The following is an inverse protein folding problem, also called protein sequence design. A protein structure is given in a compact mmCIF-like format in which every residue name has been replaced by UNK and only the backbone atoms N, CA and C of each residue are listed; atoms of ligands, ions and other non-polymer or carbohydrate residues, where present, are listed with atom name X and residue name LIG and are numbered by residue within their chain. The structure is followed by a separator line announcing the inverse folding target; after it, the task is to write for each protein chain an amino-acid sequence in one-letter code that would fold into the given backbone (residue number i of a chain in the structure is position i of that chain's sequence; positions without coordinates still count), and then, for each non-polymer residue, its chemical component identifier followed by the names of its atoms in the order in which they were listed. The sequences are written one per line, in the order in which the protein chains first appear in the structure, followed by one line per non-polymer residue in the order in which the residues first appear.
data_IF_318265129784
#
_entry.id   IF_318265129784
#
_cell.length_a   1.000
_cell.length_b   1.000
_cell.length_c   1.000
_cell.angle_alpha   90.00
_cell.angle_beta   90.00
_cell.angle_gamma   90.00
#
_symmetry.space_group_name_H-M   'P 1'
#
loop_
_entity.id
_entity.type
_entity.pdbx_description
1 polymer ?
#
# COMPACT_ATOMS: atom_id res chain seq x y z
N UNK A 1 -20.24 -7.55 18.82
CA UNK A 1 -18.56 -7.84 18.35
C UNK A 1 -18.21 -6.67 18.61
N UNK A 2 -16.42 -6.96 19.10
CA UNK A 2 -15.45 -6.02 20.20
C UNK A 2 -14.81 -6.72 18.73
N UNK A 3 -14.33 -5.73 18.22
CA UNK A 3 -12.73 -6.06 17.22
C UNK A 3 -11.85 -4.88 17.23
N UNK A 4 -10.20 -5.33 17.25
CA UNK A 4 -8.95 -4.71 17.37
C UNK A 4 -8.84 -4.77 16.10
N UNK A 5 -7.97 -3.69 16.00
CA UNK A 5 -7.58 -3.23 14.55
C UNK A 5 -5.97 -3.18 14.81
N UNK A 6 -5.09 -3.55 14.13
CA UNK A 6 -3.66 -3.49 14.30
C UNK A 6 -3.26 -2.67 13.23
N UNK A 7 -2.68 -1.40 12.91
CA UNK A 7 -3.14 -0.48 11.80
C UNK A 7 -1.20 0.68 11.47
N UNK A 8 -0.61 0.15 10.80
CA UNK A 8 0.51 1.57 10.52
C UNK A 8 0.12 2.83 10.67
N UNK A 9 -1.44 3.21 10.30
CA UNK A 9 -1.62 4.30 9.45
C UNK A 9 -3.18 4.37 9.80
N UNK A 10 -3.42 5.29 9.68
CA UNK A 10 -5.20 5.84 9.64
C UNK A 10 -5.39 7.63 9.45
N UNK A 11 -5.42 7.83 8.36
CA UNK A 11 -5.45 9.00 8.30
C UNK A 11 -6.08 8.82 6.57
N UNK A 12 -7.42 9.84 6.28
CA UNK A 12 -7.22 9.93 4.89
C UNK A 12 -6.51 10.96 4.11
N UNK A 13 -5.41 11.27 4.90
CA UNK A 13 -4.71 11.92 4.01
C UNK A 13 -3.31 11.13 3.67
N UNK A 14 -3.14 9.78 4.66
CA UNK A 14 -2.03 8.96 4.18
C UNK A 14 -1.72 8.07 2.75
N UNK A 15 -1.62 6.34 3.17
CA UNK A 15 -1.41 6.27 2.08
C UNK A 15 -2.88 5.40 1.39
N UNK A 16 -2.82 4.18 0.81
CA UNK A 16 -4.15 3.43 0.59
C UNK A 16 -4.87 2.66 2.12
N UNK A 17 -4.32 2.30 2.57
CA UNK A 17 -4.85 1.13 4.08
C UNK A 17 -4.87 2.79 5.08
N UNK A 18 -4.31 3.83 5.20
CA UNK A 18 -5.25 4.53 6.00
C UNK A 18 -5.92 5.45 5.21
N UNK A 19 -6.61 5.69 3.73
CA UNK A 19 -7.76 5.94 3.12
C UNK A 19 -8.90 4.57 3.37
N UNK A 20 -8.75 3.10 3.27
CA UNK A 20 -9.49 2.03 3.37
C UNK A 20 -9.67 2.28 5.13
N UNK A 21 -9.07 2.20 5.88
CA UNK A 21 -10.02 2.56 7.66
C UNK A 21 -10.35 3.58 7.83
N UNK A 22 -9.81 4.49 7.63
CA UNK A 22 -10.86 6.00 7.90
C UNK A 22 -11.84 6.05 7.31
N UNK A 23 -12.29 5.08 5.88
CA UNK A 23 -13.34 5.45 5.41
C UNK A 23 -14.12 4.13 6.13
N UNK A 24 -14.03 2.86 6.64
CA UNK A 24 -14.64 1.92 7.43
C UNK A 24 -14.41 1.77 8.77
N UNK A 25 -13.74 2.31 9.57
CA UNK A 25 -13.62 2.36 10.79
C UNK A 25 -15.32 3.02 11.58
N UNK A 26 -15.74 4.32 11.03
CA UNK A 26 -16.59 4.82 11.57
C UNK A 26 -17.94 4.17 10.99
N UNK A 27 -18.11 3.50 9.73
CA UNK A 27 -19.25 3.07 9.57
C UNK A 27 -19.57 1.80 9.88
N UNK A 28 -18.37 0.46 10.68
CA UNK A 28 -18.31 -0.38 11.73
C UNK A 28 -19.03 -0.06 12.64
N UNK A 29 -18.44 0.79 13.50
CA UNK A 29 -18.65 1.68 15.13
C UNK A 29 -20.16 2.06 15.27
N UNK A 30 -20.62 2.78 13.66
CA UNK A 30 -22.23 3.55 13.70
C UNK A 30 -22.86 1.89 13.09
N UNK A 31 -22.55 0.88 12.81
CA UNK A 31 -23.15 -0.34 12.69
C UNK A 31 -23.86 -1.22 13.93
N UNK A 32 -22.65 -0.67 15.49
CA UNK A 32 -22.80 -1.35 16.57
C UNK A 32 -22.07 -2.64 16.82
N UNK A 33 -20.77 -2.19 15.80
CA UNK A 33 -19.17 -2.88 16.34
C UNK A 33 -18.87 -2.14 17.18
N UNK A 34 -18.48 -2.32 18.31
CA UNK A 34 -17.23 -2.03 19.26
C UNK A 34 -15.93 -1.90 18.68
N UNK A 35 -14.94 -0.69 17.73
CA UNK A 35 -13.57 -0.80 17.34
C UNK A 35 -12.86 -0.34 18.41
N UNK A 36 -11.66 -1.06 18.76
CA UNK A 36 -10.18 -0.61 18.78
C UNK A 36 -9.39 -0.51 17.89
N UNK A 37 -8.95 0.52 17.45
CA UNK A 37 -7.61 0.63 16.33
C UNK A 37 -6.23 1.02 17.31
N UNK A 38 -5.68 0.28 17.48
CA UNK A 38 -3.74 0.68 17.79
C UNK A 38 -3.36 1.21 16.26
N UNK A 39 -3.12 1.89 16.67
CA UNK A 39 -2.40 3.30 15.24
C UNK A 39 -0.85 3.41 15.09
N UNK A 40 -0.17 3.17 14.38
CA UNK A 40 1.24 3.68 14.04
C UNK A 40 2.53 2.60 13.99
N UNK A 41 3.55 2.81 13.48
CA UNK A 41 4.94 1.93 13.23
C UNK A 41 6.04 2.36 13.73
N UNK A 42 7.29 1.63 13.66
CA UNK A 42 8.44 2.37 13.90
C UNK A 42 8.76 3.33 12.49
N UNK A 43 8.01 3.72 11.91
CA UNK A 43 8.05 4.71 10.70
C UNK A 43 7.29 5.65 10.89
N UNK A 44 6.07 5.50 11.34
CA UNK A 44 4.99 6.77 11.44
C UNK A 44 4.88 6.97 13.01
N UNK A 45 4.75 8.04 13.38
CA UNK A 45 3.61 8.31 14.44
C UNK A 45 2.35 8.01 14.38
N UNK A 46 1.37 7.02 15.79
CA UNK A 46 0.20 7.17 15.62
C UNK A 46 -0.66 8.85 15.58
N UNK A 47 -1.71 8.46 15.07
CA UNK A 47 -2.61 9.92 15.53
C UNK A 47 -2.81 10.15 16.71
N UNK A 48 -3.23 11.44 17.19
CA UNK A 48 -4.08 11.60 18.92
C UNK A 48 -4.92 10.52 19.11
N UNK A 49 -4.84 10.24 20.29
CA UNK A 49 -5.93 9.42 20.83
C UNK A 49 -7.10 9.89 20.87
N UNK A 50 -8.16 9.27 20.06
CA UNK A 50 -9.69 9.34 19.80
C UNK A 50 -10.62 8.54 20.62
N UNK A 51 -11.82 8.85 21.16
CA UNK A 51 -12.73 8.05 21.56
C UNK A 51 -13.94 8.31 21.29
N UNK A 52 -15.11 7.57 20.48
CA UNK A 52 -16.16 7.78 20.71
C UNK A 52 -17.23 7.13 21.29
N UNK A 53 -18.28 7.00 21.11
CA UNK A 53 -19.13 5.48 21.59
C UNK A 53 -19.01 4.26 21.25
N UNK A 54 -18.31 4.13 19.79
CA UNK A 54 -17.96 2.42 19.67
C UNK A 54 -17.19 2.80 18.89
N UNK A 55 -16.23 3.19 18.78
CA UNK A 55 -14.91 3.39 18.00
C UNK A 55 -13.54 4.50 19.04
N UNK A 56 -12.56 3.67 19.33
CA UNK A 56 -11.49 4.15 19.66
C UNK A 56 -10.19 4.06 19.07
N UNK A 57 -9.68 4.67 18.78
CA UNK A 57 -8.07 5.30 17.82
C UNK A 57 -6.94 5.38 18.90
N UNK A 58 -5.86 4.34 19.80
CA UNK A 58 -5.07 4.71 20.15
C UNK A 58 -3.85 4.60 19.48
N UNK A 59 -2.89 5.54 20.04
CA UNK A 59 -1.44 6.01 19.01
C UNK A 59 -0.53 4.15 19.40
N UNK A 60 0.11 4.02 19.02
CA UNK A 60 0.77 2.65 19.43
C UNK A 60 2.01 3.14 19.99
N UNK A 61 2.37 2.51 21.56
CA UNK A 61 3.34 2.82 22.42
C UNK A 61 5.05 2.59 21.42
N UNK A 62 5.47 3.60 20.87
CA UNK A 62 6.48 3.80 20.28
C UNK A 62 7.94 3.44 20.92
N UNK A 63 7.74 4.09 22.97
CA UNK A 63 8.61 3.92 23.49
C UNK A 63 8.86 2.77 23.88
N UNK A 64 7.84 1.50 23.62
CA UNK A 64 8.04 0.44 24.09
C UNK A 64 8.19 -0.23 22.53
N UNK A 65 8.27 -0.27 21.67
CA UNK A 65 8.73 -0.01 20.21
C UNK A 65 10.12 -0.01 20.32
N UNK A 66 10.82 1.01 20.87
CA UNK A 66 12.31 1.39 20.69
C UNK A 66 12.93 0.54 21.46
N UNK A 67 12.23 -0.47 22.45
CA UNK A 67 13.27 -0.99 23.65
C UNK A 67 12.80 -2.43 22.80
N UNK A 68 11.92 -2.80 22.13
CA UNK A 68 11.67 -4.09 21.51
C UNK A 68 12.76 -4.02 20.33
N UNK A 69 13.51 -2.89 19.96
CA UNK A 69 14.14 -2.83 18.72
C UNK A 69 15.18 -3.84 19.18
N UNK A 70 15.81 -3.38 20.09
CA UNK A 70 17.40 -3.98 20.82
C UNK A 70 17.65 -5.60 20.59
N UNK A 71 16.06 -5.93 20.66
CA UNK A 71 16.08 -7.02 21.11
C UNK A 71 15.92 -8.02 19.45
N UNK A 72 15.62 -7.52 18.47
CA UNK A 72 15.54 -7.89 17.57
C UNK A 72 16.33 -7.80 16.50
N UNK A 73 17.69 -6.75 17.04
CA UNK A 73 18.49 -6.69 16.19
C UNK A 73 20.43 -7.80 16.07
N UNK A 74 19.85 -8.64 17.27
CA UNK A 74 20.54 -9.58 17.20
C UNK A 74 20.63 -10.87 16.31
N UNK A 75 19.12 -10.93 15.24
CA UNK A 75 18.97 -11.73 14.95
C UNK A 75 19.07 -11.90 12.91
N UNK A 76 20.31 -10.36 12.82
CA UNK A 76 20.76 -10.69 11.58
C UNK A 76 19.47 -9.99 10.20
N UNK A 77 18.26 -9.15 10.89
CA UNK A 77 17.28 -9.05 10.02
C UNK A 77 17.88 -7.37 9.87
N UNK A 78 17.04 -7.24 8.62
CA UNK A 78 17.58 -5.88 8.14
C UNK A 78 16.72 -4.74 9.27
N UNK A 79 17.28 -3.47 8.78
CA UNK A 79 17.08 -2.33 10.27
C UNK A 79 15.26 -1.82 10.03
N UNK A 80 14.49 -2.22 8.74
CA UNK A 80 13.24 -2.31 8.47
C UNK A 80 12.60 -3.48 9.06
N UNK A 81 12.98 -4.60 8.60
CA UNK A 81 12.32 -5.49 9.97
C UNK A 81 12.20 -5.79 10.81
N UNK A 82 13.43 -5.18 11.74
CA UNK A 82 13.49 -4.68 13.22
C UNK A 82 12.85 -3.88 13.37
N UNK A 83 12.56 -2.92 12.49
CA UNK A 83 11.25 -2.23 13.19
C UNK A 83 9.58 -2.37 13.46
N UNK A 84 9.60 -3.34 11.95
CA UNK A 84 8.56 -3.58 11.77
C UNK A 84 7.91 -4.59 12.84
N UNK A 85 9.15 -5.44 12.87
CA UNK A 85 8.72 -6.26 14.49
C UNK A 85 8.53 -6.14 15.98
N UNK A 86 9.35 -4.52 15.95
CA UNK A 86 9.03 -4.34 17.25
C UNK A 86 8.18 -3.37 17.54
N UNK A 87 7.65 -3.23 16.20
CA UNK A 87 5.71 -2.18 16.28
C UNK A 87 5.08 -3.44 16.44
N UNK A 88 5.01 -4.43 15.92
CA UNK A 88 3.83 -5.58 15.46
C UNK A 88 4.08 -5.81 17.34
N UNK A 89 5.09 -6.67 17.83
CA UNK A 89 5.03 -6.91 19.22
C UNK A 89 4.93 -5.68 20.31
N UNK A 90 4.86 -4.80 20.04
CA UNK A 90 4.75 -3.55 20.79
C UNK A 90 3.25 -3.96 21.21
N UNK A 91 2.47 -3.48 19.30
CA UNK A 91 0.88 -3.37 19.63
C UNK A 91 0.29 -4.81 20.43
N UNK A 92 1.11 -6.02 19.96
CA UNK A 92 0.40 -6.88 20.69
C UNK A 92 0.88 -6.63 22.45
N UNK A 93 1.94 -6.87 22.95
CA UNK A 93 1.91 -6.05 24.63
C UNK A 93 0.59 -5.22 24.86
N UNK A 94 0.64 -3.93 24.50
CA UNK A 94 -0.36 -3.43 24.75
C UNK A 94 -1.30 -3.38 24.43
N UNK A 95 -2.02 -4.58 23.60
CA UNK A 95 -3.29 -5.40 23.86
C UNK A 95 -3.69 -6.47 24.64
N UNK A 96 -2.39 -6.86 25.16
CA UNK A 96 -2.68 -8.42 25.93
C UNK A 96 -2.75 -9.25 25.45
N UNK A 97 -2.55 -9.24 23.86
CA UNK A 97 -2.43 -10.29 22.77
C UNK A 97 -3.78 -10.64 21.92
N UNK A 98 -4.83 -9.38 22.46
CA UNK A 98 -5.99 -9.06 21.75
C UNK A 98 -7.08 -9.70 22.65
N UNK A 99 -6.51 -10.01 24.08
CA UNK A 99 -7.69 -10.70 24.99
C UNK A 99 -9.09 -9.44 25.51
N UNK A 100 -10.06 -10.18 24.92
CA UNK A 100 -11.09 -9.25 25.27
C UNK A 100 -11.34 -8.88 24.19
N UNK A 101 -11.05 -9.28 22.82
CA UNK A 101 -11.80 -8.79 21.71
C UNK A 101 -12.02 -10.34 21.21
N UNK A 102 -13.14 -10.02 20.46
CA UNK A 102 -13.70 -11.55 19.68
C UNK A 102 -12.63 -11.59 18.32
N UNK A 103 -12.11 -10.44 17.91
CA UNK A 103 -11.37 -11.10 16.89
C UNK A 103 -10.21 -9.61 16.88
N UNK A 104 -9.19 -9.85 15.66
CA UNK A 104 -8.11 -9.05 16.11
C UNK A 104 -8.15 -9.01 14.11
N UNK A 105 -7.97 -7.82 13.44
CA UNK A 105 -7.32 -7.16 12.61
C UNK A 105 -6.63 -6.68 12.30
N UNK A 106 -5.17 -7.30 11.34
CA UNK A 106 -4.17 -6.44 10.99
C UNK A 106 -3.88 -6.57 9.38
N UNK A 107 -2.83 -5.76 9.38
CA UNK A 107 -2.34 -5.51 7.49
C UNK A 107 -1.16 -6.45 7.89
N UNK A 108 -1.28 -7.19 6.77
CA UNK A 108 0.56 -7.77 5.95
C UNK A 108 1.27 -6.91 5.99
N UNK A 109 1.12 -5.84 5.59
CA UNK A 109 2.29 -4.61 5.52
C UNK A 109 2.43 -4.50 7.39
N UNK A 110 3.76 -4.35 7.74
CA UNK A 110 4.45 -4.03 8.81
C UNK A 110 4.68 -5.33 9.28
N UNK A 111 4.30 -6.27 8.70
CA UNK A 111 4.45 -7.86 9.80
C UNK A 111 3.48 -7.79 10.98
N UNK A 112 2.35 -7.09 10.89
CA UNK A 112 2.02 -7.35 12.25
C UNK A 112 1.00 -8.54 12.51
N UNK A 113 0.66 -9.09 11.83
CA UNK A 113 0.54 -10.44 12.24
C UNK A 113 1.08 -11.65 12.73
N UNK A 114 2.58 -11.75 13.17
CA UNK A 114 3.52 -12.17 13.78
C UNK A 114 3.51 -12.68 15.11
N UNK A 115 3.22 -11.69 16.08
CA UNK A 115 3.04 -11.55 17.20
C UNK A 115 2.02 -13.15 17.36
N UNK A 116 0.64 -12.33 16.60
CA UNK A 116 -0.96 -13.48 16.88
C UNK A 116 -0.60 -15.00 16.25
N UNK A 117 0.20 -14.79 15.22
CA UNK A 117 0.69 -16.03 14.46
C UNK A 117 1.59 -16.87 15.42
N UNK A 118 2.11 -16.43 16.11
CA UNK A 118 3.13 -17.02 16.78
C UNK A 118 2.88 -17.80 18.08
N UNK A 119 1.93 -16.96 18.91
CA UNK A 119 1.32 -17.58 19.92
C UNK A 119 0.18 -17.67 19.89
N UNK A 120 0.27 -19.02 20.65
CA UNK A 120 -1.10 -19.89 20.44
C UNK A 120 -1.87 -19.51 20.83
N UNK A 121 -2.66 -18.46 21.72
CA UNK A 121 -3.91 -18.46 22.59
C UNK A 121 -4.16 -17.06 21.77
N UNK A 122 -5.15 -16.73 21.75
CA UNK A 122 -6.21 -15.46 21.46
C UNK A 122 -7.21 -15.56 20.37
N UNK A 123 -7.55 -14.41 20.06
CA UNK A 123 -8.74 -14.20 19.39
C UNK A 123 -8.29 -14.88 17.77
N UNK A 124 -9.33 -15.14 17.13
CA UNK A 124 -9.08 -15.14 15.96
C UNK A 124 -8.50 -14.29 15.10
N UNK A 125 -7.57 -14.49 14.55
CA UNK A 125 -7.12 -13.38 13.10
C UNK A 125 -7.46 -13.06 12.00
N UNK A 126 -8.03 -11.94 11.71
CA UNK A 126 -7.61 -11.85 9.81
C UNK A 126 -6.82 -10.70 9.99
N UNK A 127 -6.21 -11.39 8.45
CA UNK A 127 -4.74 -10.87 8.00
C UNK A 127 -5.60 -9.99 7.03
N UNK A 128 -5.51 -8.42 6.38
CA UNK A 128 -5.93 -8.16 5.35
C UNK A 128 -4.85 -7.59 4.64
N UNK A 129 -4.58 -7.92 3.26
CA UNK A 129 -3.58 -7.99 2.47
C UNK A 129 -3.50 -7.01 1.33
N UNK A 130 -2.93 -5.67 1.78
CA UNK A 130 -2.83 -4.56 1.32
C UNK A 130 -1.48 -4.11 0.17
N UNK A 131 -0.71 -5.44 0.22
CA UNK A 131 0.28 -5.55 -0.64
C UNK A 131 1.92 -5.45 0.42
N UNK A 132 2.04 -7.00 0.24
CA UNK A 132 3.18 -7.19 1.61
C UNK A 132 4.75 -6.54 1.33
N UNK A 133 5.33 -6.41 2.24
CA UNK A 133 7.19 -6.11 1.63
C UNK A 133 7.63 -7.07 1.00
N UNK A 134 7.07 -8.26 1.04
CA UNK A 134 7.88 -9.55 0.22
C UNK A 134 7.16 -9.40 -1.40
N UNK A 135 6.00 -8.77 -1.50
CA UNK A 135 5.20 -8.50 -2.65
C UNK A 135 6.20 -7.44 -3.23
N UNK A 136 5.90 -6.08 -2.97
CA UNK A 136 6.84 -4.64 -2.99
C UNK A 136 7.94 -5.21 -3.35
N UNK A 137 8.98 -5.86 -2.87
CA UNK A 137 10.25 -6.48 -3.31
C UNK A 137 10.57 -7.09 -4.70
N UNK A 138 9.36 -8.14 -5.03
CA UNK A 138 9.19 -8.70 -6.31
C UNK A 138 8.76 -7.72 -7.35
N UNK A 139 8.27 -7.09 -7.36
CA UNK A 139 7.84 -5.92 -8.64
C UNK A 139 8.77 -4.63 -8.80
N UNK A 140 9.62 -4.31 -7.19
CA UNK A 140 10.65 -3.33 -7.36
C UNK A 140 11.63 -3.58 -6.25
N UNK A 141 12.63 -5.02 -7.32
CA UNK A 141 13.54 -5.52 -6.12
C UNK A 141 14.26 -4.48 -5.80
N UNK A 142 14.69 -3.12 -6.68
CA UNK A 142 15.54 -1.74 -6.62
C UNK A 142 15.23 -1.17 -5.24
N UNK A 143 14.08 -1.25 -4.88
CA UNK A 143 13.56 0.05 -3.86
C UNK A 143 14.09 -0.28 -2.86
N UNK A 144 14.32 -1.59 -2.72
CA UNK A 144 14.08 -2.12 -1.16
C UNK A 144 15.71 -3.15 -1.01
N UNK A 145 15.99 -3.65 0.28
CA UNK A 145 17.12 -4.37 0.36
C UNK A 145 17.01 -6.09 0.07
N UNK A 146 17.30 -6.71 -0.85
CA UNK A 146 17.08 -8.55 -1.28
C UNK A 146 16.81 -8.98 -0.52
N UNK A 147 18.02 -8.85 0.53
CA UNK A 147 17.72 -9.71 1.69
C UNK A 147 16.47 -9.70 2.94
N UNK A 148 15.99 -7.80 3.11
CA UNK A 148 14.58 -7.89 3.78
C UNK A 148 13.61 -8.83 3.00
N UNK A 149 13.86 -8.68 1.87
CA UNK A 149 12.72 -9.12 0.73
C UNK A 149 12.42 -10.67 1.06
N UNK A 150 13.48 -11.08 0.74
CA UNK A 150 13.49 -12.73 0.60
C UNK A 150 12.73 -13.14 2.54
N UNK A 151 13.42 -12.45 3.52
CA UNK A 151 13.16 -12.74 4.60
C UNK A 151 11.49 -12.34 4.75
N UNK A 152 10.79 -11.39 4.33
CA UNK A 152 9.80 -10.72 4.48
C UNK A 152 8.80 -12.01 3.79
N UNK A 153 9.30 -12.43 3.03
CA UNK A 153 8.70 -13.37 1.96
C UNK A 153 8.59 -15.12 2.31
N UNK A 154 10.07 -15.25 3.31
CA UNK A 154 9.62 -16.75 4.42
C UNK A 154 8.82 -16.66 5.12
N UNK A 155 8.77 -15.18 5.80
CA UNK A 155 7.74 -15.15 7.15
C UNK A 155 6.16 -14.99 6.96
N UNK A 156 5.65 -14.15 5.44
CA UNK A 156 4.59 -14.25 4.99
C UNK A 156 3.81 -15.66 4.92
N UNK A 157 4.83 -16.31 3.89
CA UNK A 157 4.68 -17.81 3.68
C UNK A 157 4.13 -18.73 4.75
N UNK A 158 5.48 -18.38 5.63
CA UNK A 158 4.79 -19.60 6.76
C UNK A 158 3.84 -19.13 8.00
N UNK A 159 3.77 -17.82 7.97
CA UNK A 159 2.64 -17.42 8.86
C UNK A 159 1.26 -17.47 8.40
N UNK A 160 1.49 -16.51 7.45
CA UNK A 160 -0.09 -16.48 6.66
C UNK A 160 -1.15 -17.16 6.58
N UNK A 161 -0.71 -18.41 6.67
CA UNK A 161 -1.54 -19.69 5.86
C UNK A 161 -2.08 -20.46 7.55
N UNK A 162 -1.76 -19.40 8.79
CA UNK A 162 -2.13 -20.05 9.96
C UNK A 162 -3.34 -19.09 10.48
N UNK A 163 -3.16 -17.81 10.08
CA UNK A 163 -4.65 -16.89 10.40
C UNK A 163 -6.14 -17.20 9.80
N UNK A 164 -6.70 -16.90 10.81
CA UNK A 164 -8.44 -17.33 10.50
C UNK A 164 -8.59 -17.51 9.67
N UNK A 165 -8.75 -16.15 8.88
CA UNK A 165 -9.37 -15.48 7.37
C UNK A 165 -8.03 -14.89 6.80
N UNK A 166 -7.94 -14.57 5.79
CA UNK A 166 -7.35 -14.12 4.59
C UNK A 166 -8.08 -13.11 3.98
N UNK A 167 -7.74 -11.92 3.46
CA UNK A 167 -8.56 -11.09 2.88
C UNK A 167 -8.01 -9.85 2.21
N UNK A 168 -8.30 -9.78 1.01
CA UNK A 168 -7.66 -8.58 -0.08
C UNK A 168 -8.93 -7.81 -0.41
N UNK A 169 -8.68 -7.13 -1.53
CA UNK A 169 -9.69 -6.09 -2.26
C UNK A 169 -9.09 -6.07 -3.70
N UNK A 170 -8.31 -6.80 -4.26
CA UNK A 170 -7.99 -7.00 -5.67
C UNK A 170 -7.58 -8.84 -6.03
N UNK A 171 -8.92 -8.86 -7.26
CA UNK A 171 -9.29 -10.24 -7.44
C UNK A 171 -7.83 -10.99 -7.76
N UNK A 172 -6.99 -10.22 -8.40
CA UNK A 172 -5.33 -11.05 -9.21
C UNK A 172 -4.70 -10.76 -7.73
N UNK A 173 -4.79 -10.08 -6.78
CA UNK A 173 -4.36 -10.88 -5.24
C UNK A 173 -4.70 -11.37 -4.80
N UNK A 174 -5.81 -11.80 -5.05
CA UNK A 174 -6.63 -12.76 -4.23
C UNK A 174 -6.04 -14.13 -4.73
N UNK A 175 -6.27 -14.13 -5.93
CA UNK A 175 -5.52 -15.58 -6.96
C UNK A 175 -4.02 -15.70 -6.41
N UNK A 176 -3.48 -14.73 -6.79
CA UNK A 176 -2.25 -14.70 -6.37
C UNK A 176 -1.40 -15.55 -4.72
N UNK A 177 -1.90 -15.03 -3.88
CA UNK A 177 -1.85 -15.14 -2.62
C UNK A 177 -2.75 -16.59 -2.21
N UNK A 178 -4.21 -16.81 -2.80
CA UNK A 178 -4.89 -18.07 -2.70
C UNK A 178 -3.55 -19.35 -3.32
N UNK A 179 -3.22 -19.06 -4.45
CA UNK A 179 -2.40 -19.95 -5.23
C UNK A 179 -0.84 -20.35 -4.47
N UNK A 180 -0.26 -19.11 -4.17
CA UNK A 180 0.77 -19.13 -3.07
C UNK A 180 0.77 -19.88 -1.63
N UNK A 181 -0.30 -19.40 -0.91
CA UNK A 181 -0.54 -20.35 0.03
C UNK A 181 -1.21 -21.77 0.26
N UNK A 182 -1.57 -21.97 -0.90
CA UNK A 182 -2.87 -23.12 -0.92
C UNK A 182 -3.90 -22.94 -0.36
N UNK A 183 -4.79 -21.72 0.07
CA UNK A 183 -5.74 -21.91 0.86
C UNK A 183 -6.56 -20.96 0.09
N UNK A 184 -8.02 -20.63 0.60
CA UNK A 184 -8.76 -19.71 -0.38
C UNK A 184 -8.31 -18.23 0.80
N UNK A 185 -8.31 -17.07 0.00
CA UNK A 185 -8.38 -15.68 0.11
C UNK A 185 -9.60 -15.09 -0.19
N UNK A 186 -10.13 -14.35 0.84
CA UNK A 186 -11.20 -13.67 0.49
C UNK A 186 -11.55 -12.07 -0.23
N UNK A 187 -11.88 -12.15 -1.20
CA UNK A 187 -12.04 -10.70 -1.73
C UNK A 187 -13.27 -10.33 -1.51
N UNK A 188 -12.91 -8.75 -0.59
CA UNK A 188 -13.68 -7.93 -0.11
C UNK A 188 -13.26 -6.13 -0.59
N UNK A 189 -13.87 -5.79 -1.54
CA UNK A 189 -13.63 -4.85 -2.43
C UNK A 189 -13.41 -3.50 -1.19
N UNK A 190 -12.48 -2.77 -1.39
CA UNK A 190 -12.54 -1.57 -0.43
C UNK A 190 -13.14 -0.65 -0.19
N UNK A 191 -13.87 -0.10 0.72
CA UNK A 191 -14.68 0.83 0.97
C UNK A 191 -13.80 2.41 0.67
N UNK A 192 -14.98 3.25 -0.36
CA UNK A 192 -14.74 4.64 -0.25
C UNK A 192 -15.83 5.62 0.26
N UNK A 193 -14.86 6.38 0.60
CA UNK A 193 -16.09 7.69 1.37
C UNK A 193 -15.76 8.61 0.06
N UNK A 194 -17.00 8.32 -0.28
CA UNK A 194 -17.80 9.60 -1.72
C UNK A 194 -18.57 10.79 -0.68
N UNK A 195 -17.70 11.96 -1.40
CA UNK A 195 -18.36 13.38 -0.48
C UNK A 195 -18.92 13.71 -1.89
N UNK A 196 -20.74 13.68 -1.71
CA UNK A 196 -21.15 14.58 -2.16
C UNK A 196 -20.77 16.37 -2.92
N UNK A 197 -20.47 16.04 -4.40
CA UNK A 197 -20.03 17.10 -5.04
C UNK A 197 -20.98 17.21 -6.01
N UNK A 198 -21.79 18.62 -6.02
CA UNK A 198 -22.53 19.13 -6.93
C UNK A 198 -21.23 19.54 -8.00
N UNK A 199 -20.21 18.96 -8.51
CA UNK A 199 -19.61 19.29 -9.38
C UNK A 199 -19.94 19.07 -10.63
N UNK A 200 -20.42 19.62 -11.49
CA UNK A 200 -20.42 19.64 -13.19
C UNK A 200 -19.01 19.42 -13.19
N UNK A 201 -18.79 18.54 -13.55
CA UNK A 201 -17.71 17.55 -14.23
C UNK A 201 -16.92 18.77 -15.63
N UNK A 202 -16.03 19.76 -14.63
CA UNK A 202 -15.62 21.09 -16.06
C UNK A 202 -13.99 20.46 -15.81
N UNK A 203 -13.80 19.74 -17.37
CA UNK A 203 -12.62 19.78 -17.59
C UNK A 203 -11.13 21.03 -17.85
N UNK A 204 -10.83 21.50 -16.84
CA UNK A 204 -10.31 22.89 -17.11
C UNK A 204 -8.85 23.01 -17.97
N UNK A 205 -8.41 21.63 -17.73
CA UNK A 205 -6.93 21.64 -18.62
C UNK A 205 -7.02 20.25 -19.95
N UNK A 206 -6.98 20.35 -20.53
CA UNK A 206 -6.20 19.25 -21.60
C UNK A 206 -4.91 18.56 -21.26
N UNK A 207 -4.55 18.08 -20.16
CA UNK A 207 -3.48 17.25 -19.49
C UNK A 207 -3.87 16.08 -19.08
N UNK A 208 -2.95 14.92 -18.95
CA UNK A 208 -3.41 13.53 -18.22
C UNK A 208 -2.74 13.50 -16.50
N UNK A 209 -3.15 13.24 -15.84
CA UNK A 209 -2.90 12.98 -14.40
C UNK A 209 -2.42 11.49 -14.46
N UNK A 210 -1.03 11.48 -13.68
CA UNK A 210 -0.36 10.35 -12.40
C UNK A 210 -0.64 10.89 -11.31
N UNK A 211 -1.07 10.26 -10.41
CA UNK A 211 -0.80 10.40 -8.38
C UNK A 211 -0.57 9.40 -8.31
N UNK A 212 0.51 8.89 -7.56
CA UNK A 212 1.12 7.74 -6.89
C UNK A 212 2.54 7.73 -6.88
N UNK A 213 3.25 7.43 -5.84
CA UNK A 213 5.14 7.53 -5.87
C UNK A 213 5.50 7.34 -7.49
N UNK A 214 6.72 7.69 -7.18
CA UNK A 214 7.84 7.68 -8.97
C UNK A 214 8.28 6.58 -8.77
N UNK A 215 8.12 5.26 -8.68
CA UNK A 215 8.44 4.03 -8.19
C UNK A 215 8.08 2.89 -9.48
N UNK A 216 9.36 2.16 -9.44
CA UNK A 216 8.97 1.10 -10.75
C UNK A 216 7.80 0.48 -10.99
N UNK A 217 7.36 -0.47 -10.18
CA UNK A 217 5.87 -1.03 -10.36
C UNK A 217 4.81 -0.60 -10.78
N UNK A 218 4.82 1.23 -9.94
CA UNK A 218 3.85 2.52 -10.97
C UNK A 218 3.99 2.51 -12.46
N UNK A 219 4.49 1.91 -13.13
CA UNK A 219 4.86 2.15 -14.26
C UNK A 219 5.52 2.71 -15.00
N UNK A 220 5.61 4.21 -14.73
CA UNK A 220 6.46 5.01 -15.61
C UNK A 220 7.20 5.05 -16.79
N UNK A 221 7.75 4.16 -16.42
CA UNK A 221 8.55 3.55 -17.82
C UNK A 221 7.35 3.35 -19.11
N UNK A 222 6.69 2.58 -18.78
CA UNK A 222 5.65 2.25 -19.62
C UNK A 222 4.63 3.45 -19.81
N UNK A 223 4.63 4.17 -19.52
CA UNK A 223 4.06 5.78 -19.97
C UNK A 223 4.94 6.39 -20.91
N UNK A 224 6.26 6.37 -19.84
CA UNK A 224 7.47 7.48 -21.11
C UNK A 224 7.51 6.35 -22.48
N UNK A 225 7.48 5.36 -22.66
CA UNK A 225 7.35 4.37 -24.09
C UNK A 225 5.87 5.07 -24.66
N UNK A 226 4.97 5.39 -23.92
CA UNK A 226 3.65 5.67 -24.58
C UNK A 226 3.57 6.72 -25.46
N UNK A 227 4.30 8.11 -24.61
CA UNK A 227 4.51 8.88 -24.92
C UNK A 227 5.08 9.37 -26.23
N UNK A 228 6.73 8.54 -25.81
CA UNK A 228 7.14 8.21 -27.14
C UNK A 228 6.95 8.01 -28.78
N UNK A 229 5.73 6.93 -28.16
CA UNK A 229 4.98 6.27 -29.57
C UNK A 229 3.68 7.58 -30.15
N UNK A 230 3.76 8.48 -29.04
CA UNK A 230 2.48 9.48 -29.62
C UNK A 230 3.42 10.84 -30.55
N UNK A 231 5.07 10.71 -29.71
CA UNK A 231 5.52 11.96 -30.46
C UNK A 231 4.86 13.44 -30.48
N UNK A 232 4.86 13.73 -30.97
CA UNK A 232 4.50 15.58 -31.09
C UNK A 232 2.55 15.44 -30.72
N UNK A 233 2.24 14.36 -30.54
CA UNK A 233 0.63 14.31 -30.75
C UNK A 233 0.34 14.20 -29.17
N UNK A 234 1.52 13.67 -28.25
CA UNK A 234 1.38 13.46 -26.88
C UNK A 234 1.14 14.99 -25.85
N UNK A 235 0.01 14.57 -25.17
CA UNK A 235 -0.34 15.60 -24.53
C UNK A 235 0.40 15.71 -22.86
N UNK A 236 0.17 17.34 -22.45
CA UNK A 236 1.47 16.64 -21.46
C UNK A 236 0.26 16.16 -20.04
N UNK A 237 1.46 15.54 -19.07
CA UNK A 237 0.86 15.03 -18.21
C UNK A 237 1.68 15.49 -17.09
N UNK A 238 0.69 15.84 -15.67
CA UNK A 238 1.68 15.59 -14.67
C UNK A 238 1.66 14.25 -13.71
N UNK A 239 2.81 14.09 -13.31
CA UNK A 239 3.04 13.01 -12.14
C UNK A 239 2.77 13.26 -10.69
N UNK A 240 2.04 13.47 -9.74
CA UNK A 240 2.17 13.91 -9.16
C UNK A 240 2.51 12.63 -7.35
N UNK A 241 3.68 12.70 -6.59
CA UNK A 241 4.17 12.20 -5.81
C UNK A 241 4.98 12.23 -5.53
N UNK A 242 5.95 11.53 -4.37
CA UNK A 242 7.12 11.34 -3.86
C UNK A 242 7.65 10.40 -4.52
N UNK A 243 9.10 10.56 -5.13
CA UNK A 243 10.23 9.82 -5.55
C UNK A 243 10.20 8.87 -5.01
N UNK A 244 10.30 7.58 -5.05
CA UNK A 244 11.19 6.52 -4.78
C UNK A 244 13.01 6.58 -4.71
N UNK A 245 13.44 6.40 -3.87
CA UNK A 245 14.93 5.91 -4.25
C UNK A 245 15.68 4.40 -4.54
N UNK A 246 16.00 4.91 -5.65
CA UNK A 246 16.71 2.95 -5.75
C UNK A 246 18.12 2.71 -5.00
N UNK A 247 17.69 1.71 -4.02
CA UNK A 247 18.94 1.25 -3.63
C UNK A 247 19.85 0.99 -4.39
N UNK A 248 20.38 0.69 -5.17
CA UNK A 248 21.66 0.51 -5.81
C UNK A 248 22.30 1.43 -6.28
N UNK A 249 21.39 2.47 -6.84
CA UNK A 249 22.32 4.10 -7.44
C UNK A 249 21.93 4.79 -6.39
N UNK A 250 21.10 4.86 -5.22
CA UNK A 250 21.01 6.29 -3.95
C UNK A 250 20.58 7.02 -5.14
N UNK A 251 19.91 7.45 -6.06
CA UNK A 251 19.08 8.05 -6.90
C UNK A 251 17.77 8.31 -6.42
N UNK A 252 17.17 9.21 -6.21
CA UNK A 252 15.23 9.36 -6.82
C UNK A 252 15.48 8.59 -7.85
N UNK A 253 14.24 7.74 -8.19
CA UNK A 253 14.37 7.19 -9.74
C UNK A 253 13.42 8.24 -10.29
N UNK A 254 12.75 9.16 -9.97
CA UNK A 254 12.22 10.41 -11.15
C UNK A 254 13.19 10.95 -11.80
N UNK A 255 14.86 10.64 -10.89
CA UNK A 255 15.97 11.25 -11.47
C UNK A 255 16.22 10.32 -12.63
N UNK A 256 16.75 9.21 -12.52
CA UNK A 256 16.85 8.33 -12.95
C UNK A 256 16.16 8.30 -14.82
N UNK A 257 14.92 8.36 -14.24
CA UNK A 257 13.81 8.20 -15.57
C UNK A 257 14.27 9.68 -16.26
N UNK A 258 14.71 10.75 -15.73
CA UNK A 258 15.02 12.00 -15.91
C UNK A 258 16.22 12.25 -17.40
N UNK A 259 17.34 10.71 -16.79
CA UNK A 259 18.56 10.33 -17.67
C UNK A 259 18.18 9.02 -18.59
N UNK A 260 17.01 8.48 -18.94
CA UNK A 260 16.66 7.38 -19.76
C UNK A 260 16.20 8.22 -20.62
N UNK A 261 15.18 9.19 -20.08
CA UNK A 261 13.82 9.39 -21.24
C UNK A 261 14.25 11.31 -21.54
N UNK A 262 15.24 11.91 -21.83
CA UNK A 262 15.33 13.30 -21.62
C UNK A 262 14.59 13.88 -22.01
N UNK A 263 14.11 13.47 -22.95
CA UNK A 263 13.05 14.40 -23.72
C UNK A 263 11.28 14.25 -23.88
N UNK A 264 11.51 13.81 -22.74
CA UNK A 264 10.11 13.25 -22.07
C UNK A 264 10.03 13.37 -20.57
N UNK A 265 10.84 13.01 -19.79
CA UNK A 265 10.39 13.19 -17.79
C UNK A 265 11.08 14.15 -17.71
N UNK A 266 10.37 15.36 -17.31
CA UNK A 266 10.34 16.85 -17.13
C UNK A 266 10.27 18.03 -18.06
N UNK A 267 9.79 17.51 -19.14
CA UNK A 267 9.07 18.30 -20.60
C UNK A 267 7.53 17.55 -20.66
N UNK A 268 7.35 16.65 -21.50
CA UNK A 268 6.05 16.16 -21.24
C UNK A 268 5.55 15.27 -19.81
N UNK A 269 6.09 15.18 -19.20
CA UNK A 269 5.97 14.38 -18.07
C UNK A 269 6.52 15.27 -17.33
N UNK A 270 5.97 15.63 -16.35
CA UNK A 270 6.18 16.77 -15.48
C UNK A 270 5.91 16.17 -13.90
N UNK A 271 7.42 16.34 -13.38
CA UNK A 271 7.42 14.97 -12.35
C UNK A 271 6.95 16.31 -10.78
N UNK A 272 6.08 16.43 -9.75
CA UNK A 272 5.48 17.37 -8.77
C UNK A 272 5.17 16.19 -7.59
N UNK A 273 5.91 17.11 -6.59
CA UNK A 273 6.01 16.35 -5.02
C UNK A 273 4.15 16.36 -4.74
N UNK A 274 4.65 15.53 -3.27
CA UNK A 274 3.04 15.30 -2.91
C UNK A 274 2.36 16.56 -2.70
N UNK A 275 1.06 16.49 -3.02
CA UNK A 275 -0.08 17.31 -2.50
C UNK A 275 -0.75 16.77 -1.42
N UNK A 276 -1.71 17.96 -0.31
CA UNK A 276 -2.36 17.05 0.25
C UNK A 276 -3.17 16.61 -0.72
N UNK A 277 -4.35 15.90 0.07
CA UNK A 277 -5.60 15.15 -0.22
C UNK A 277 -6.36 16.53 -1.07
N UNK A 278 -6.39 17.55 -0.68
CA UNK A 278 -7.69 18.06 -1.61
C UNK A 278 -7.34 18.52 -2.53
N UNK A 279 -5.98 19.56 -3.06
CA UNK A 279 -5.43 19.49 -4.41
C UNK A 279 -5.69 18.55 -5.39
N UNK A 280 -5.37 17.07 -5.03
CA UNK A 280 -5.33 16.16 -5.43
C UNK A 280 -7.10 15.74 -6.19
N UNK A 281 -7.87 16.19 -5.01
CA UNK A 281 -8.95 15.62 -5.66
C UNK A 281 -9.21 17.52 -6.65
N UNK A 282 -8.95 18.14 -6.64
CA UNK A 282 -9.40 19.56 -7.40
C UNK A 282 -8.54 18.85 -8.53
N UNK A 283 -7.25 18.32 -8.62
CA UNK A 283 -7.02 17.84 -10.36
C UNK A 283 -7.34 16.78 -10.84
N UNK A 284 -8.49 15.78 -9.84
CA UNK A 284 -8.60 14.84 -10.58
C UNK A 284 -9.96 15.26 -11.51
N UNK A 285 -10.71 15.97 -10.65
CA UNK A 285 -11.79 16.85 -11.08
C UNK A 285 -11.14 17.86 -12.51
N UNK A 286 -10.61 18.42 -12.90
CA UNK A 286 -9.89 18.92 -13.67
C UNK A 286 -9.27 18.71 -14.82
N UNK A 287 -8.75 17.66 -14.57
CA UNK A 287 -8.03 17.01 -15.68
C UNK A 287 -8.67 16.13 -17.04
N UNK A 288 -7.76 16.22 -17.90
CA UNK A 288 -8.54 15.60 -19.02
C UNK A 288 -8.88 13.72 -18.81
N UNK A 289 -7.87 13.10 -18.60
CA UNK A 289 -8.19 12.27 -18.27
C UNK A 289 -7.18 11.81 -16.62
N UNK A 290 -7.08 10.94 -16.39
CA UNK A 290 -6.57 10.03 -14.94
C UNK A 290 -5.88 8.98 -15.51
N UNK A 291 -4.60 8.84 -15.44
CA UNK A 291 -3.65 7.32 -15.63
C UNK A 291 -3.18 6.64 -14.47
N UNK A 292 -3.66 5.14 -14.41
CA UNK A 292 -3.33 4.10 -13.86
C UNK A 292 -1.96 3.31 -14.02
N UNK A 293 -0.98 3.82 -14.75
CA UNK A 293 -0.12 2.58 -15.91
C UNK A 293 1.00 1.87 -14.68
N UNK A 294 -0.11 1.38 -13.70
CA UNK A 294 0.81 0.28 -12.46
C UNK A 294 1.38 -1.51 -13.55
N UNK A 295 2.15 -1.16 -13.43
CA UNK A 295 3.09 -3.13 -13.75
C UNK A 295 2.17 -4.12 -12.65
N UNK A 296 1.74 -3.06 -11.71
CA UNK A 296 1.51 -4.37 -10.55
C UNK A 296 1.05 -3.60 -9.33
N UNK A 297 -0.05 -3.29 -8.58
CA UNK A 297 -0.89 -2.89 -7.81
C UNK A 297 -2.04 -3.73 -7.16
N UNK A 298 -1.94 -3.84 -5.78
CA UNK A 298 -3.19 -4.44 -4.93
C UNK A 298 -4.98 -4.14 -5.30
N UNK A 299 -4.80 -3.03 -5.35
CA UNK A 299 -5.88 -2.10 -6.26
C UNK A 299 -6.12 -0.77 -6.81
N UNK A 300 -4.84 0.00 -6.35
CA UNK A 300 -5.06 1.68 -6.59
C UNK A 300 -6.55 2.55 -6.37
N UNK A 301 -6.40 2.81 -5.44
CA UNK A 301 -6.96 3.81 -4.66
C UNK A 301 -7.36 4.96 -5.57
N UNK A 302 -5.88 5.52 -6.09
CA UNK A 302 -6.61 6.74 -6.88
C UNK A 302 -7.37 6.78 -8.55
N UNK A 303 -7.64 5.29 -8.95
CA UNK A 303 -8.56 4.98 -9.85
C UNK A 303 -9.99 5.26 -9.29
N UNK A 304 -10.42 4.43 -8.27
CA UNK A 304 -11.93 4.53 -7.63
C UNK A 304 -11.95 6.21 -7.37
N UNK A 305 -11.01 6.96 -6.88
CA UNK A 305 -10.86 8.48 -6.05
C UNK A 305 -11.31 9.44 -7.32
N UNK A 306 -11.01 9.01 -8.40
CA UNK A 306 -11.46 9.25 -10.07
C UNK A 306 -12.52 9.33 -10.16
N UNK A 307 -12.69 8.16 -10.39
CA UNK A 307 -14.13 7.72 -10.93
C UNK A 307 -15.04 8.32 -9.96
N UNK A 308 -15.11 8.68 -8.70
CA UNK A 308 -15.80 9.31 -7.75
C UNK A 308 -15.97 10.63 -8.30
N UNK A 309 -15.22 11.28 -9.21
CA UNK A 309 -14.98 12.54 -9.11
C UNK A 309 -15.95 12.86 -11.21
N UNK A 310 -16.11 11.72 -11.52
CA UNK A 310 -16.67 11.35 -13.00
C UNK A 310 -15.29 11.53 -13.55
N UNK A 311 -14.15 11.49 -13.04
CA UNK A 311 -12.88 11.76 -14.15
C UNK A 311 -13.19 10.39 -15.08
N UNK A 312 -12.63 10.36 -16.04
CA UNK A 312 -11.61 9.84 -17.25
C UNK A 312 -10.71 8.68 -16.81
N UNK A 313 -10.74 7.22 -16.44
CA UNK A 313 -9.50 6.45 -15.74
C UNK A 313 -9.07 6.03 -17.10
N UNK A 314 -7.87 5.64 -17.25
CA UNK A 314 -7.10 4.74 -18.46
C UNK A 314 -6.41 3.72 -16.98
N UNK A 315 -6.61 2.82 -16.99
CA UNK A 315 -6.10 2.22 -16.06
C UNK A 315 -5.54 0.69 -16.33
N UNK A 316 -4.64 0.47 -16.12
CA UNK A 316 -3.45 -0.58 -16.08
C UNK A 316 -4.06 -2.32 -15.83
N UNK A 317 -4.86 -3.16 -16.60
CA UNK A 317 -4.90 -4.68 -16.40
C UNK A 317 -4.07 -5.04 -14.82
N UNK A 318 -3.11 -4.71 -14.10
CA UNK A 318 -2.55 -4.97 -13.45
C UNK A 318 -2.67 -4.07 -12.10
N UNK A 319 -3.64 -3.38 -12.33
CA UNK A 319 -4.05 -2.20 -11.19
C UNK A 319 -5.20 -3.20 -10.66
N UNK A 320 -5.77 -3.91 -9.40
CA UNK A 320 -7.35 -4.90 -8.96
C UNK A 320 -7.69 -3.10 -9.34
N UNK A 321 -7.97 -2.20 -8.91
CA UNK A 321 -8.91 -1.46 -9.19
C UNK A 321 -9.26 -1.23 -11.20
N UNK A 322 -8.72 -2.28 -11.47
CA UNK A 322 -9.17 -2.79 -13.47
C UNK A 322 -10.71 -3.41 -13.45
N UNK A 323 -10.70 -4.48 -12.36
CA UNK A 323 -11.68 -5.13 -11.98
C UNK A 323 -13.27 -4.17 -12.08
N UNK A 324 -12.84 -3.04 -11.65
CA UNK A 324 -14.49 -2.31 -11.27
C UNK A 324 -14.74 -1.60 -13.03
N UNK A 325 -13.63 -1.54 -13.90
CA UNK A 325 -13.77 -0.87 -15.00
C UNK A 325 -14.33 -1.54 -16.16
N UNK A 326 -15.28 -1.48 -16.89
CA UNK A 326 -16.06 -1.82 -18.04
C UNK A 326 -15.65 -0.89 -19.07
N UNK A 327 -14.40 -1.51 -19.97
CA UNK A 327 -13.91 -1.26 -20.70
C UNK A 327 -14.30 -0.26 -21.99
N UNK A 328 -14.84 0.99 -22.12
CA UNK A 328 -15.04 2.16 -23.11
C UNK A 328 -16.73 2.84 -22.25
N UNK A 329 -17.00 2.36 -21.12
CA UNK A 329 -18.39 2.33 -20.64
C UNK A 329 -18.40 3.44 -19.29
N UNK A 330 -17.48 2.74 -18.55
CA UNK A 330 -16.99 3.69 -17.25
C UNK A 330 -15.69 3.75 -17.12
N UNK A 331 -14.26 3.61 -17.92
CA UNK A 331 -13.04 3.59 -17.84
C UNK A 331 -12.90 3.18 -18.73
N UNK A 332 -11.26 2.82 -18.88
CA UNK A 332 -10.27 2.73 -20.22
C UNK A 332 -9.61 1.47 -19.66
N UNK A 333 -9.51 0.15 -19.76
CA UNK A 333 -8.64 -1.06 -19.26
C UNK A 333 -7.31 -1.07 -20.85
N UNK A 334 -6.09 -1.13 -20.42
CA UNK A 334 -5.33 -1.95 -21.01
C UNK A 334 -3.87 -2.92 -20.84
N UNK A 335 -3.39 -3.65 -21.32
CA UNK A 335 -2.78 -4.70 -20.68
C UNK A 335 -1.55 -4.02 -20.24
N UNK A 336 -1.21 -4.84 -19.20
CA UNK A 336 -0.17 -4.11 -18.20
C UNK A 336 1.29 -4.66 -19.06
N UNK A 337 2.14 -3.15 -19.24
CA UNK A 337 3.00 -3.16 -19.68
C UNK A 337 2.94 -2.55 -21.21
N UNK A 338 1.85 -2.64 -21.94
CA UNK A 338 1.41 -2.65 -23.40
C UNK A 338 1.73 -0.88 -23.31
N UNK A 339 2.45 -0.02 -24.16
CA UNK A 339 2.96 1.15 -24.34
C UNK A 339 2.24 1.74 -25.53
N UNK A 340 1.96 0.36 -26.56
CA UNK A 340 1.29 0.88 -27.78
C UNK A 340 -0.36 1.27 -26.98
N UNK A 341 -0.88 0.06 -26.78
CA UNK A 341 -2.25 0.10 -26.14
C UNK A 341 -2.53 1.67 -25.32
N UNK A 342 -1.64 1.76 -24.68
CA UNK A 342 -1.86 3.15 -23.71
C UNK A 342 -1.87 3.66 -24.69
N UNK A 343 -0.73 4.61 -25.15
CA UNK A 343 -0.92 5.28 -26.29
C UNK A 343 -1.79 5.37 -27.16
N UNK A 344 -2.16 4.14 -27.77
CA UNK A 344 -4.09 4.45 -28.65
C UNK A 344 -5.06 4.77 -27.60
N UNK A 345 -5.27 4.39 -26.56
CA UNK A 345 -6.33 5.23 -25.51
C UNK A 345 -6.29 6.65 -25.09
N UNK A 346 -4.72 6.85 -24.82
CA UNK A 346 -4.86 8.23 -24.80
C UNK A 346 -4.98 9.20 -25.66
N UNK A 347 -4.74 8.69 -27.06
CA UNK A 347 -5.59 9.47 -28.35
C UNK A 347 -6.94 9.17 -28.44
N UNK A 348 -7.36 8.07 -28.07
CA UNK A 348 -8.90 7.99 -27.96
C UNK A 348 -9.65 8.88 -27.18
N UNK A 349 -9.35 8.90 -25.91
CA UNK A 349 -9.63 9.79 -24.54
C UNK A 349 -9.60 11.34 -25.16
N UNK A 350 -8.27 11.59 -25.84
CA UNK A 350 -8.54 13.57 -26.18
C UNK A 350 -9.18 13.66 -27.28
N UNK A 351 -9.46 12.23 -28.28
CA UNK A 351 -10.73 12.61 -29.40
C UNK A 351 -12.16 12.63 -28.84
N UNK A 352 -12.43 12.36 -27.77
CA UNK A 352 -13.72 11.77 -26.97
C UNK A 352 -14.18 13.22 -26.59
N UNK A 353 -15.77 12.77 -27.24
CA UNK A 353 -17.15 13.79 -27.49
C UNK A 353 -17.06 14.13 -25.87
N UNK A 354 -17.46 15.83 -25.61
CA UNK A 354 -17.88 16.32 -24.16
C UNK A 354 -19.31 15.28 -23.67
N UNK A 355 -20.21 14.85 -24.52
CA UNK A 355 -21.50 13.97 -24.38
C UNK A 355 -21.01 12.77 -24.14
N UNK A 356 -19.99 12.21 -24.73
CA UNK A 356 -19.25 10.57 -24.12
C UNK A 356 -19.11 10.67 -22.75
N UNK A 357 -17.70 12.02 -22.87
CA UNK A 357 -17.10 12.06 -21.85
C UNK A 357 -17.60 12.20 -20.34
N UNK A 358 -19.22 12.84 -20.55
CA UNK A 358 -19.73 13.02 -19.29
C UNK A 358 -20.78 11.52 -19.18
N UNK A 359 -21.18 10.73 -20.13
CA UNK A 359 -21.54 9.48 -20.19
C UNK A 359 -20.58 8.58 -19.13
N UNK A 360 -19.39 8.10 -19.59
CA UNK A 360 -18.25 7.62 -18.82
C UNK A 360 -17.98 7.97 -17.73
N UNK A 361 -18.12 9.59 -16.94
CA UNK A 361 -17.83 9.67 -15.92
C UNK A 361 -19.30 9.65 -15.00
N UNK A 362 -20.62 9.82 -15.19
CA UNK A 362 -21.24 9.48 -14.60
C UNK A 362 -21.81 7.68 -14.28
N UNK A 363 -20.91 6.58 -15.44
CA UNK A 363 -21.25 5.46 -15.26
C UNK A 363 -19.95 5.21 -14.02
N UNK A 364 -18.45 5.76 -14.39
CA UNK A 364 -18.03 5.59 -13.25
C UNK A 364 -18.32 6.01 -12.49
N UNK A 365 -19.10 7.31 -11.48
CA UNK A 365 -19.65 7.54 -10.88
C UNK A 365 -20.82 7.01 -10.27
N UNK A 366 -21.53 6.22 -10.67
CA UNK A 366 -22.54 5.22 -10.80
C UNK A 366 -22.17 3.53 -10.15
N UNK A 367 -20.80 2.94 -10.73
CA UNK A 367 -20.34 2.32 -10.24
C UNK A 367 -19.66 2.14 -9.01
N UNK A 368 -18.49 3.46 -8.27
CA UNK A 368 -18.03 3.42 -6.99
C UNK A 368 -19.25 3.92 -6.03
N UNK A 369 -20.48 4.65 -6.78
CA UNK A 369 -21.28 5.20 -5.64
C UNK A 369 -22.19 4.03 -4.88
N UNK A 370 -22.42 2.25 -5.89
CA UNK A 370 -23.05 1.52 -6.02
C UNK A 370 -22.50 0.73 -4.89
N UNK A 371 -21.10 0.28 -5.36
CA UNK A 371 -20.32 -1.21 -4.85
C UNK A 371 -19.29 -0.65 -3.75
N UNK A 372 -18.67 0.87 -3.78
CA UNK A 372 -17.74 0.83 -3.02
C UNK A 372 -17.97 2.00 -1.44
N UNK A 373 -19.20 2.19 -1.47
CA UNK A 373 -19.50 2.83 -0.40
C UNK A 373 -19.35 2.31 1.30
N UNK A 374 -19.00 2.91 2.01
CA UNK A 374 -18.86 2.13 3.03
C UNK A 374 -19.50 1.65 4.03
N UNK A 375 -21.17 1.79 3.75
CA UNK A 375 -22.15 1.12 4.05
C UNK A 375 -22.43 -0.08 3.21
N UNK A 376 -22.20 -0.01 1.90
CA UNK A 376 -21.88 -1.45 1.14
C UNK A 376 -20.89 -2.15 1.58
N UNK A 377 -20.04 -2.05 1.55
CA UNK A 377 -18.47 -2.75 2.09
C UNK A 377 -18.76 -3.02 3.52
N UNK A 378 -19.09 -2.31 5.01
CA UNK A 378 -19.09 -2.85 5.93
C UNK A 378 -19.89 -4.21 6.43
N UNK A 379 -21.19 -4.45 5.92
CA UNK A 379 -21.44 -5.53 6.09
C UNK A 379 -21.20 -6.76 5.69
N UNK A 380 -20.01 -6.71 4.47
CA UNK A 380 -19.28 -7.65 3.98
C UNK A 380 -17.92 -8.08 5.18
N UNK A 381 -17.07 -6.73 5.80
CA UNK A 381 -16.22 -6.89 6.49
C UNK A 381 -16.56 -7.62 7.75
N UNK A 382 -17.91 -6.98 7.86
CA UNK A 382 -19.01 -7.69 9.48
C UNK A 382 -18.98 -9.08 9.06
N UNK A 383 -19.47 -9.70 7.92
CA UNK A 383 -19.47 -11.01 7.60
C UNK A 383 -17.89 -12.03 7.71
N UNK A 384 -17.33 -10.99 6.77
CA UNK A 384 -16.13 -11.81 7.03
C UNK A 384 -15.49 -11.83 8.70
N UNK A 385 -15.85 -11.05 9.73
CA UNK A 385 -15.45 -11.46 11.17
C UNK A 385 -16.19 -12.98 11.54
N UNK A 386 -17.37 -12.93 11.38
CA UNK A 386 -17.90 -14.21 11.90
C UNK A 386 -17.58 -14.99 11.41
N UNK A 387 -17.11 -15.58 9.98
CA UNK A 387 -16.03 -16.14 9.63
C UNK A 387 -15.59 -16.88 10.61
N UNK A 388 -14.09 -15.88 10.66
CA UNK A 388 -13.23 -15.95 11.48
C UNK A 388 -13.26 -16.23 12.66
N UNK A 389 -14.72 -16.29 13.40
CA UNK A 389 -15.05 -16.67 14.72
C UNK A 389 -14.90 -18.50 14.57
N UNK A 390 -15.66 -18.86 13.42
CA UNK A 390 -16.04 -20.29 13.29
C UNK A 390 -14.25 -21.18 12.44
N UNK A 391 -13.41 -20.42 12.54
CA UNK A 391 -12.28 -21.08 11.70
C UNK A 391 -10.82 -20.88 12.64
N UNK A 392 -10.73 -21.90 13.31
CA UNK A 392 -9.66 -21.89 14.50
C UNK A 392 -8.35 -21.59 13.57
N UNK A 393 -7.47 -20.81 14.52
CA UNK A 393 -6.32 -20.71 14.21
C UNK A 393 -5.09 -21.95 14.21
N UNK A 394 -4.74 -21.79 12.59
CA UNK A 394 -4.23 -23.69 12.26
C UNK A 394 -2.83 -23.74 12.99
N UNK A 395 -2.89 -24.42 14.01
CA UNK A 395 -1.52 -24.62 14.55
C UNK A 395 -0.31 -24.97 13.31
N UNK A 396 1.00 -24.80 13.85
CA UNK A 396 2.31 -25.27 12.90
C UNK A 396 2.95 -26.20 13.77
N UNK A 397 3.50 -27.05 12.31
CA UNK A 397 4.65 -27.97 12.83
C UNK A 397 5.49 -27.98 13.89
N UNK A 398 5.95 -26.27 13.76
CA UNK A 398 7.18 -26.26 14.10
C UNK A 398 7.26 -24.49 14.52
N UNK A 399 6.80 -24.85 16.00
CA UNK A 399 6.46 -23.32 16.72
C UNK A 399 7.83 -22.86 17.13
N UNK A 400 8.40 -23.56 17.94
CA UNK A 400 9.78 -23.29 18.63
C UNK A 400 10.84 -22.68 17.83
N UNK A 401 11.61 -22.85 16.28
CA UNK A 401 12.31 -22.56 16.12
C UNK A 401 11.85 -20.98 15.18
N UNK A 402 10.51 -20.71 14.69
CA UNK A 402 10.07 -19.60 14.30
C UNK A 402 9.37 -18.91 15.48
N UNK A 403 9.39 -19.21 16.47
CA UNK A 403 9.11 -18.89 17.96
C UNK A 403 10.64 -17.93 18.82
N UNK A 404 11.53 -18.80 18.04
CA UNK A 404 13.05 -17.80 18.49
C UNK A 404 13.92 -17.07 17.51
N UNK A 405 13.28 -17.30 16.43
CA UNK A 405 13.78 -16.36 15.34
C UNK A 405 12.58 -14.99 15.40
N UNK A 406 11.47 -14.76 15.43
CA UNK A 406 11.08 -14.29 15.35
C UNK A 406 10.04 -13.27 16.75
N UNK A 407 10.12 -13.97 17.64
CA UNK A 407 10.12 -12.85 19.35
C UNK A 407 11.27 -12.55 19.72
N UNK A 408 11.27 -11.62 20.37
CA UNK A 408 11.83 -10.60 21.21
C UNK A 408 13.01 -11.56 22.54
N UNK A 409 14.01 -12.16 21.96
CA UNK A 409 14.75 -12.47 22.62
C UNK A 409 15.70 -11.66 23.09
N UNK A 410 15.95 -12.15 25.24
CA UNK A 410 17.19 -11.37 25.75
C UNK A 410 18.60 -11.98 24.94
N UNK A 411 19.13 -10.74 23.99
CA UNK A 411 20.40 -11.10 23.38
C UNK A 411 21.46 -10.77 24.16
N UNK A 412 22.36 -11.40 24.97
CA UNK A 412 23.68 -11.31 25.42
C UNK A 412 25.17 -10.57 24.47
N UNK A 413 24.15 -10.44 22.83
CA UNK A 413 25.40 -9.98 22.45
C UNK A 413 25.42 -8.01 22.06
N UNK A 414 26.15 -7.08 22.41
CA UNK A 414 25.97 -6.09 22.34
C UNK A 414 25.28 -5.33 20.76
N UNK A 415 24.96 -4.47 20.51
CA UNK A 415 24.28 -3.97 19.00
C UNK A 415 25.54 -3.48 18.32
N UNK A 416 26.82 -3.52 18.64
CA UNK A 416 28.24 -3.17 17.98
C UNK A 416 29.09 -4.44 17.85
N UNK A 417 28.85 -5.74 18.32
CA UNK A 417 29.31 -6.64 18.53
C UNK A 417 28.16 -7.40 17.45
N UNK A 418 27.06 -7.60 17.08
CA UNK A 418 26.69 -7.46 15.98
C UNK A 418 26.67 -7.04 14.57
N UNK A 419 26.81 -5.90 14.87
CA UNK A 419 27.10 -5.18 14.00
C UNK A 419 28.51 -5.40 12.90
N UNK A 420 29.52 -5.43 14.00
CA UNK A 420 30.89 -5.93 13.59
C UNK A 420 30.79 -7.35 12.82
N UNK A 421 29.94 -8.37 13.55
CA UNK A 421 29.77 -9.55 12.49
C UNK A 421 29.45 -9.48 11.11
N UNK A 422 28.66 -8.73 11.07
CA UNK A 422 27.80 -8.49 9.36
C UNK A 422 29.07 -7.72 8.47
N UNK A 423 29.60 -6.88 9.24
CA UNK A 423 30.43 -6.07 8.61
C UNK A 423 31.34 -6.33 8.11
N UNK A 424 32.34 -7.55 8.73
CA UNK A 424 33.16 -8.18 8.77
C UNK A 424 33.30 -9.53 7.51
N UNK A 425 31.67 -9.85 7.58
CA UNK A 425 30.77 -10.48 6.42
C UNK A 425 31.42 -10.13 4.25
N UNK A 426 31.22 -8.67 4.54
CA UNK A 426 31.18 -8.14 3.59
C UNK A 426 32.67 -7.56 3.09
N UNK A 427 33.07 -7.54 1.25
CA UNK A 427 34.18 -7.19 1.03
C UNK A 427 34.08 -5.33 1.42
N UNK A 428 35.52 -5.06 0.79
CA UNK A 428 35.86 -3.65 1.57
C UNK A 428 35.00 -2.68 0.17
N UNK A 429 35.22 -3.49 -1.28
CA UNK A 429 34.20 -3.11 -2.31
C UNK A 429 32.80 -2.18 -2.03
N UNK A 430 32.36 -3.33 -1.07
CA UNK A 430 30.87 -2.93 -0.55
C UNK A 430 31.02 -2.30 0.44
N UNK A 431 31.51 -2.37 1.67
CA UNK A 431 31.45 -1.32 2.13
C UNK A 431 31.81 0.21 1.83
N UNK A 432 32.59 0.39 1.02
CA UNK A 432 33.20 1.85 0.53
C UNK A 432 32.26 2.04 -0.85
N UNK A 433 31.58 1.13 -1.17
CA UNK A 433 30.15 1.44 -2.20
C UNK A 433 28.76 2.22 -1.29
N UNK A 434 28.95 1.24 -0.08
CA UNK A 434 27.71 1.85 0.53
C UNK A 434 27.93 3.03 1.50
N UNK A 435 29.57 3.53 2.13
CA UNK A 435 29.65 4.99 2.41
C UNK A 435 29.74 5.87 1.45
N UNK A 436 29.82 5.11 0.06
CA UNK A 436 29.42 6.51 -1.14
C UNK A 436 28.26 7.15 -1.46
N UNK A 437 27.10 5.86 -1.29
CA UNK A 437 25.80 5.85 -1.43
C UNK A 437 25.03 6.83 -0.10
N UNK A 438 25.52 6.57 0.96
CA UNK A 438 25.03 7.39 2.25
C UNK A 438 25.79 8.75 2.53
N UNK A 439 26.98 9.34 1.69
CA UNK A 439 27.48 10.40 1.32
C UNK A 439 26.85 11.36 0.55
N UNK A 440 26.52 10.59 -0.71
CA UNK A 440 25.25 10.92 -1.25
C UNK A 440 24.20 11.59 -1.06
N UNK A 441 23.36 10.84 -0.70
CA UNK A 441 22.00 10.68 0.19
C UNK A 441 22.03 12.32 0.85
N UNK A 442 23.55 12.02 1.58
CA UNK A 442 23.45 13.38 2.75
C UNK A 442 23.88 14.17 2.30
N UNK A 443 24.69 14.54 1.18
CA UNK A 443 24.51 15.83 0.06
C UNK A 443 23.46 16.19 -0.41
N UNK A 444 22.40 15.14 -0.80
CA UNK A 444 21.38 15.81 -1.64
C UNK A 444 20.37 15.79 -0.81
N UNK A 445 20.35 15.67 0.64
CA UNK A 445 19.21 16.22 1.85
C UNK A 445 19.75 17.75 2.01
N UNK A 446 21.12 18.46 2.29
CA UNK A 446 21.33 19.35 1.98
C UNK A 446 20.87 20.36 0.93
N UNK A 447 20.80 20.12 -0.51
CA UNK A 447 20.12 20.93 -1.34
C UNK A 447 19.34 21.15 -1.61
N UNK A 448 18.14 20.57 -0.46
CA UNK A 448 16.70 20.61 -1.12
C UNK A 448 16.11 20.85 0.73
N UNK A 449 16.98 21.93 1.19
CA UNK A 449 16.37 22.73 2.09
C UNK A 449 16.37 24.13 2.05
#
# INVERSE_FOLDING_TARGET
MNILFILPEYASEGGGIGSFYSALLPTLAKQGVSVTAVVGSAFSDGPKSFSSSNLSIVPLDNAKALTLRSRFAALGLTPDQVGHLASAWSAWEQTEGGHGFDVVECTDWGLFFVPWLLVPSGPPLVVRLHGSEGQIAHYDPESCSLQGAYLSQLIESALLPRASLLSTYGRTNQKAWSDQLGREVRYCPPPLAIRSSDRSHSVQCDRGLVVGRVQRWKGPETLCRAIQLLGDQAPPIDWVGRSVTNQSTGLPYSLELAQIYPDIWGSTIVHHPSEPKKSIEHRQSSYSFILVPSEWDVFNFTAIESMSQKAIVICSSAAGASDLIQHGVNGFVFQSGDAHGLASLIKRVQSISLTERQSIGDAAYATVSDLLTPTVIAPLVIQEFREALYEPRRTALSQDLLNKALSPSVSNLSPETILNCNLERLSLKVLLRHIQVRLQRKALSFVGR
#
